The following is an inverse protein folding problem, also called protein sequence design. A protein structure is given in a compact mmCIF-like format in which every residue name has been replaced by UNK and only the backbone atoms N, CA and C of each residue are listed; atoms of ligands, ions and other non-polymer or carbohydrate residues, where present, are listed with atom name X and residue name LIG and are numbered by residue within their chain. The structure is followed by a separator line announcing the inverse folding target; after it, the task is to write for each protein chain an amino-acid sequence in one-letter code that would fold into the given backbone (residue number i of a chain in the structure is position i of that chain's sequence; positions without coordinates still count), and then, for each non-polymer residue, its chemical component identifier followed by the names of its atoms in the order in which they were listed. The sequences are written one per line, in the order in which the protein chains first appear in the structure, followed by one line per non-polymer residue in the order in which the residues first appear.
data_IF_534206426694
#
_entry.id   IF_534206426694
#
_cell.length_a   1.000
_cell.length_b   1.000
_cell.length_c   1.000
_cell.angle_alpha   90.00
_cell.angle_beta   90.00
_cell.angle_gamma   90.00
#
_symmetry.space_group_name_H-M   'P 1'
#
loop_
_entity.id
_entity.type
_entity.pdbx_description
1 polymer ?
#
# COMPACT_ATOMS: atom_id res chain seq x y z
N UNK A 1 30.33 -60.86 49.59
CA UNK A 1 29.99 -59.46 48.77
C UNK A 1 30.48 -59.98 47.35
N UNK A 2 30.53 -60.02 46.11
CA UNK A 2 30.80 -60.33 45.32
C UNK A 2 31.40 -58.82 44.17
N UNK A 3 32.91 -58.97 44.20
CA UNK A 3 33.76 -57.67 43.53
C UNK A 3 32.63 -57.58 42.12
N UNK A 4 32.80 -58.87 41.38
CA UNK A 4 31.40 -58.29 40.26
C UNK A 4 30.36 -57.33 40.30
N UNK A 5 29.96 -57.17 41.20
CA UNK A 5 28.82 -56.79 41.72
C UNK A 5 29.00 -55.27 41.43
N UNK A 6 29.76 -54.73 42.60
CA UNK A 6 30.53 -53.24 42.79
C UNK A 6 31.00 -53.51 41.21
N UNK A 7 32.12 -54.00 40.06
CA UNK A 7 32.09 -53.46 39.48
C UNK A 7 31.17 -53.22 38.43
N UNK A 8 29.71 -53.65 37.97
CA UNK A 8 28.77 -53.21 37.50
C UNK A 8 27.91 -51.73 38.43
N UNK A 9 28.02 -52.02 39.15
CA UNK A 9 27.51 -50.86 39.75
C UNK A 9 28.11 -49.40 39.88
N UNK A 10 29.58 -49.30 39.55
CA UNK A 10 30.49 -48.74 38.94
C UNK A 10 30.32 -48.05 37.82
N UNK A 11 30.51 -49.35 36.84
CA UNK A 11 30.18 -48.60 35.69
C UNK A 11 28.79 -48.35 35.45
N UNK A 12 27.73 -48.73 35.78
CA UNK A 12 26.13 -47.83 35.65
C UNK A 12 26.59 -46.41 36.29
N UNK A 13 26.67 -46.23 37.15
CA UNK A 13 26.98 -45.25 38.06
C UNK A 13 27.85 -44.25 36.55
N UNK A 14 29.27 -44.85 36.05
CA UNK A 14 29.60 -43.87 35.72
C UNK A 14 29.06 -42.97 33.80
N UNK A 15 28.04 -44.64 34.11
CA UNK A 15 27.29 -44.19 32.57
C UNK A 15 25.67 -43.44 32.82
N UNK A 16 25.88 -43.05 34.17
CA UNK A 16 24.03 -42.14 34.40
C UNK A 16 25.07 -40.70 34.92
N UNK A 17 25.97 -40.23 34.98
CA UNK A 17 26.62 -39.21 34.48
C UNK A 17 27.17 -38.27 33.71
N UNK A 18 26.79 -39.41 32.40
CA UNK A 18 27.01 -38.82 30.79
C UNK A 18 25.87 -38.38 30.47
N UNK A 19 24.57 -38.31 31.45
CA UNK A 19 23.04 -37.87 30.84
C UNK A 19 22.94 -36.54 31.23
N UNK A 20 23.90 -35.56 31.95
CA UNK A 20 23.63 -34.22 32.30
C UNK A 20 24.21 -33.72 31.30
N UNK A 21 23.46 -33.53 29.96
CA UNK A 21 23.98 -32.26 28.73
C UNK A 21 23.37 -31.35 29.57
N UNK A 22 24.54 -30.19 30.12
CA UNK A 22 24.13 -28.89 30.87
C UNK A 22 23.50 -28.15 29.50
N UNK A 23 22.39 -27.86 29.86
CA UNK A 23 21.70 -26.56 28.88
C UNK A 23 22.57 -25.32 28.87
N UNK A 24 23.55 -25.07 28.45
CA UNK A 24 24.64 -23.93 28.61
C UNK A 24 23.64 -22.60 27.93
N UNK A 25 23.84 -21.62 28.99
CA UNK A 25 23.35 -20.37 28.42
C UNK A 25 23.85 -19.80 26.94
N UNK A 26 23.67 -20.27 26.00
CA UNK A 26 24.03 -19.03 24.71
C UNK A 26 23.64 -17.59 24.60
N UNK A 27 24.45 -17.09 24.28
CA UNK A 27 24.11 -15.65 23.27
C UNK A 27 24.68 -15.48 22.10
N UNK A 28 23.32 -15.33 21.06
CA UNK A 28 23.66 -15.08 19.79
C UNK A 28 23.44 -13.72 19.38
N UNK A 29 24.10 -12.94 18.51
CA UNK A 29 24.09 -12.02 18.16
C UNK A 29 23.50 -11.80 17.01
N UNK A 30 22.67 -11.34 16.39
CA UNK A 30 22.06 -11.21 15.42
C UNK A 30 22.74 -9.87 14.61
N UNK A 31 22.67 -10.01 13.08
CA UNK A 31 23.46 -8.92 12.10
C UNK A 31 22.44 -8.03 11.30
N UNK A 32 21.12 -8.71 10.77
CA UNK A 32 20.12 -8.03 10.40
C UNK A 32 18.52 -7.96 10.73
N UNK A 33 18.29 -8.51 11.62
CA UNK A 33 17.17 -8.62 12.36
C UNK A 33 17.04 -8.23 13.84
N UNK A 34 16.22 -8.40 14.45
CA UNK A 34 15.65 -7.82 15.84
C UNK A 34 15.46 -9.10 16.23
N UNK A 35 15.79 -9.64 17.28
CA UNK A 35 14.95 -10.69 18.36
C UNK A 35 14.01 -10.61 18.36
N UNK A 36 13.12 -9.67 18.03
CA UNK A 36 11.52 -9.74 17.91
C UNK A 36 10.88 -10.03 16.89
N UNK A 37 12.24 -9.81 15.99
CA UNK A 37 10.89 -10.34 14.52
C UNK A 37 11.52 -12.24 14.57
N UNK A 38 12.68 -12.87 14.93
CA UNK A 38 12.93 -14.37 14.78
C UNK A 38 12.53 -14.45 15.97
N UNK A 39 12.39 -14.27 17.34
CA UNK A 39 11.60 -15.37 18.46
C UNK A 39 10.39 -15.87 17.76
N UNK A 40 9.61 -15.44 17.27
CA UNK A 40 8.27 -15.89 16.82
C UNK A 40 8.35 -17.33 15.70
N UNK A 41 9.34 -17.66 15.34
CA UNK A 41 9.67 -18.34 14.12
C UNK A 41 10.72 -19.04 14.92
N UNK A 42 11.57 -19.14 16.44
CA UNK A 42 12.20 -19.95 16.54
C UNK A 42 11.59 -20.78 17.86
N UNK A 43 10.78 -20.12 18.40
CA UNK A 43 9.95 -21.06 19.90
C UNK A 43 9.19 -22.43 19.04
N UNK A 44 8.52 -22.55 17.86
CA UNK A 44 8.29 -24.12 17.94
C UNK A 44 9.48 -25.11 17.43
N UNK A 45 10.66 -24.52 17.19
CA UNK A 45 11.63 -24.98 17.17
C UNK A 45 12.22 -26.00 18.26
N UNK A 46 11.88 -25.26 19.51
CA UNK A 46 12.62 -25.49 20.94
C UNK A 46 12.00 -26.82 21.44
N UNK A 47 12.91 -27.56 22.18
CA UNK A 47 13.01 -28.72 22.77
C UNK A 47 12.09 -28.42 23.79
N UNK A 48 11.41 -29.37 24.72
CA UNK A 48 10.95 -29.21 25.86
C UNK A 48 11.88 -28.86 27.03
N UNK A 49 11.74 -28.22 27.52
CA UNK A 49 12.47 -27.48 29.06
C UNK A 49 13.66 -26.37 28.46
N UNK A 50 13.94 -26.25 26.82
CA UNK A 50 14.42 -25.50 26.58
C UNK A 50 13.66 -24.01 26.64
N UNK A 51 14.93 -22.76 26.89
CA UNK A 51 14.33 -21.03 27.16
C UNK A 51 15.05 -20.47 26.28
N UNK A 52 14.34 -19.44 25.72
CA UNK A 52 14.53 -18.62 24.41
C UNK A 52 13.85 -17.76 24.88
N UNK A 53 14.82 -16.36 24.93
CA UNK A 53 14.33 -14.84 25.27
C UNK A 53 15.61 -13.81 24.05
N UNK A 54 15.17 -12.54 24.15
CA UNK A 54 16.16 -11.84 23.39
C UNK A 54 15.57 -10.33 23.48
N UNK A 55 16.94 -9.39 23.49
CA UNK A 55 16.69 -8.15 23.37
C UNK A 55 17.37 -7.21 22.51
N UNK A 56 16.63 -6.60 21.74
CA UNK A 56 17.33 -6.05 20.72
C UNK A 56 17.91 -6.93 19.37
N UNK A 57 19.29 -6.72 18.89
CA UNK A 57 20.00 -7.74 18.34
C UNK A 57 20.37 -9.11 19.11
N UNK A 58 19.66 -9.51 20.49
CA UNK A 58 20.61 -10.20 21.30
C UNK A 58 19.38 -11.81 21.06
N UNK A 59 20.08 -13.24 21.14
CA UNK A 59 19.23 -13.90 21.86
C UNK A 59 19.45 -14.60 22.57
N UNK A 60 19.03 -14.93 23.93
CA UNK A 60 19.46 -15.91 24.88
C UNK A 60 19.05 -16.98 24.85
N UNK A 61 19.68 -17.91 24.44
CA UNK A 61 19.32 -19.78 23.98
C UNK A 61 20.18 -20.40 25.47
N UNK A 62 19.16 -21.09 26.15
CA UNK A 62 19.06 -22.32 26.80
C UNK A 62 18.57 -23.56 26.56
N UNK A 63 19.33 -24.76 25.62
CA UNK A 63 19.49 -25.55 25.20
C UNK A 63 20.35 -26.75 25.32
N UNK A 64 19.79 -27.87 24.70
CA UNK A 64 20.79 -29.11 24.57
C UNK A 64 21.84 -28.67 23.21
N UNK A 65 22.85 -28.77 22.89
CA UNK A 65 24.07 -28.42 21.91
C UNK A 65 23.48 -29.04 20.98
N UNK A 66 22.23 -30.52 20.68
CA UNK A 66 21.78 -30.52 19.10
C UNK A 66 20.69 -29.98 18.88
N UNK A 67 19.80 -29.56 19.62
CA UNK A 67 19.45 -28.19 19.28
C UNK A 67 19.50 -26.90 19.28
N UNK A 68 20.56 -26.53 19.85
CA UNK A 68 21.22 -25.33 19.64
C UNK A 68 22.03 -25.31 17.90
N UNK A 69 22.36 -26.28 17.85
CA UNK A 69 22.62 -26.47 16.14
C UNK A 69 21.72 -26.36 15.23
N UNK A 70 20.25 -26.75 15.24
CA UNK A 70 19.18 -26.64 14.74
C UNK A 70 18.34 -25.36 14.69
N UNK A 71 18.69 -24.75 16.15
CA UNK A 71 18.42 -23.06 15.76
C UNK A 71 19.38 -22.45 15.37
N UNK A 72 20.85 -22.75 15.06
CA UNK A 72 21.72 -21.97 14.77
C UNK A 72 21.25 -21.69 12.68
N UNK A 73 21.33 -22.94 12.42
CA UNK A 73 20.88 -23.45 11.37
C UNK A 73 19.45 -22.62 10.58
N UNK A 74 18.44 -23.23 11.38
CA UNK A 74 17.62 -21.99 11.02
C UNK A 74 17.59 -20.18 10.91
N UNK A 75 18.55 -19.93 11.85
CA UNK A 75 18.53 -18.26 12.04
C UNK A 75 19.86 -18.06 11.17
N UNK A 76 20.63 -18.77 10.68
CA UNK A 76 21.03 -18.34 9.46
C UNK A 76 20.15 -17.55 8.04
N UNK A 77 19.43 -18.91 8.14
CA UNK A 77 18.41 -18.55 6.92
C UNK A 77 17.17 -16.88 7.39
N UNK A 78 17.21 -16.78 8.86
CA UNK A 78 16.18 -16.20 8.88
C UNK A 78 16.70 -14.98 9.57
N UNK A 79 17.87 -15.09 9.86
CA UNK A 79 18.96 -13.16 10.10
C UNK A 79 19.81 -12.94 8.27
N UNK A 80 19.00 -13.65 7.39
CA UNK A 80 19.59 -13.15 5.72
C UNK A 80 19.03 -11.31 6.29
N UNK A 81 20.04 -10.55 4.97
CA UNK A 81 19.73 -9.18 4.82
C UNK A 81 18.34 -9.29 4.08
N UNK A 82 17.69 -7.43 4.59
CA UNK A 82 16.17 -7.43 3.98
C UNK A 82 17.15 -6.72 2.72
N UNK A 83 15.95 -7.34 2.01
CA UNK A 83 16.06 -6.39 0.18
C UNK A 83 15.12 -5.15 0.53
N UNK A 84 15.75 -3.95 0.25
CA UNK A 84 15.72 -2.70 -0.13
C UNK A 84 14.96 -2.64 -1.35
N UNK A 85 13.80 -2.19 -1.47
CA UNK A 85 12.91 -1.71 -2.39
C UNK A 85 12.05 -0.68 -2.73
N UNK A 86 12.45 -0.41 -4.11
CA UNK A 86 12.03 1.15 -4.40
C UNK A 86 10.45 0.89 -4.80
N UNK A 87 9.54 1.32 -4.93
CA UNK A 87 8.32 1.35 -5.18
C UNK A 87 7.82 2.60 -6.18
N UNK A 88 7.32 2.35 -7.30
CA UNK A 88 6.99 3.27 -7.70
C UNK A 88 5.20 2.91 -8.42
N UNK A 89 4.60 4.28 -7.30
CA UNK A 89 3.09 4.34 -8.22
C UNK A 89 2.76 5.10 -9.44
N UNK A 90 2.04 5.26 -10.59
CA UNK A 90 2.07 5.63 -11.26
C UNK A 90 0.45 5.87 -11.33
N UNK A 91 -0.07 7.28 -11.55
CA UNK A 91 -1.74 7.59 -11.29
C UNK A 91 -1.94 8.08 -13.08
N UNK A 92 -2.20 7.09 -13.88
CA UNK A 92 -2.85 7.54 -15.22
C UNK A 92 -4.22 7.64 -15.63
N UNK A 93 -4.58 8.92 -15.47
CA UNK A 93 -6.04 9.58 -15.34
C UNK A 93 -6.77 10.46 -17.05
N UNK A 94 -7.22 9.53 -17.48
CA UNK A 94 -7.42 9.60 -18.87
C UNK A 94 -9.55 10.13 -19.14
N UNK A 95 -9.11 11.46 -19.88
CA UNK A 95 -10.50 11.54 -19.87
C UNK A 95 -11.05 12.25 -21.41
N UNK A 96 -12.35 11.45 -21.56
CA UNK A 96 -11.99 11.30 -23.25
C UNK A 96 -13.60 12.45 -23.31
N UNK A 97 -13.49 13.24 -23.66
CA UNK A 97 -15.16 14.60 -23.97
C UNK A 97 -15.67 14.25 -25.21
N UNK A 98 -16.78 13.96 -25.56
CA UNK A 98 -17.25 13.70 -27.07
C UNK A 98 -18.35 14.83 -26.91
N UNK A 99 -18.64 15.73 -27.48
CA UNK A 99 -20.09 16.49 -27.89
C UNK A 99 -20.22 16.28 -28.77
N UNK A 100 -21.88 16.15 -29.46
CA UNK A 100 -22.44 16.39 -30.09
C UNK A 100 -23.69 17.58 -30.25
N UNK A 101 -23.34 18.27 -31.09
CA UNK A 101 -24.73 19.25 -30.92
C UNK A 101 -25.32 19.97 -32.55
N UNK A 102 -26.51 19.92 -32.37
CA UNK A 102 -27.41 20.01 -33.64
C UNK A 102 -28.18 21.78 -33.14
N UNK A 103 -27.39 22.84 -33.57
CA UNK A 103 -28.11 23.93 -34.05
C UNK A 103 -29.00 24.47 -34.99
N UNK A 104 -29.98 25.05 -34.25
CA UNK A 104 -31.43 25.75 -35.53
C UNK A 104 -31.18 26.98 -35.60
N UNK A 105 -30.69 28.08 -36.10
CA UNK A 105 -30.74 29.54 -36.48
C UNK A 105 -31.37 29.81 -37.32
N UNK A 106 -32.47 30.84 -37.30
CA UNK A 106 -33.06 31.17 -38.25
C UNK A 106 -33.71 32.57 -38.05
N UNK A 107 -33.67 33.65 -39.25
CA UNK A 107 -34.65 35.11 -38.98
C UNK A 107 -35.39 34.94 -40.19
N UNK A 108 -36.48 34.94 -39.74
CA UNK A 108 -37.88 35.20 -40.26
C UNK A 108 -38.54 36.78 -40.83
N UNK A 109 -37.82 37.00 -41.77
CA UNK A 109 -38.05 38.31 -42.10
C UNK A 109 -39.15 38.37 -43.67
N UNK A 110 -39.81 39.49 -43.42
CA UNK A 110 -40.84 39.49 -44.31
C UNK A 110 -40.89 39.09 -46.32
N UNK A 111 -39.15 38.93 -46.38
CA UNK A 111 -39.07 39.17 -47.83
C UNK A 111 -37.37 37.79 -48.02
N UNK A 112 -37.56 37.43 -46.95
CA UNK A 112 -36.54 36.55 -46.58
C UNK A 112 -36.18 35.46 -45.43
N UNK A 113 -36.46 34.23 -45.91
CA UNK A 113 -36.04 33.37 -44.54
C UNK A 113 -34.83 32.40 -44.69
N UNK A 114 -34.15 32.38 -43.89
CA UNK A 114 -32.99 31.78 -43.95
C UNK A 114 -33.20 30.59 -42.88
N UNK A 115 -32.65 29.64 -43.05
CA UNK A 115 -32.62 28.63 -41.49
C UNK A 115 -31.18 28.10 -41.82
N UNK A 116 -30.31 28.41 -41.43
CA UNK A 116 -29.24 28.00 -40.95
C UNK A 116 -28.76 26.65 -40.21
N UNK A 117 -28.88 25.19 -40.39
CA UNK A 117 -28.54 24.12 -39.44
C UNK A 117 -26.88 23.95 -39.17
N UNK A 118 -26.59 24.06 -37.87
CA UNK A 118 -25.64 23.50 -37.43
C UNK A 118 -25.45 22.56 -37.05
N UNK A 119 -24.18 21.58 -37.76
CA UNK A 119 -23.90 20.11 -36.80
C UNK A 119 -22.35 20.43 -36.36
N UNK A 120 -22.15 20.42 -35.04
CA UNK A 120 -20.59 19.77 -34.53
C UNK A 120 -20.44 18.98 -33.96
N UNK A 121 -19.52 18.70 -33.98
CA UNK A 121 -18.94 17.01 -33.46
C UNK A 121 -17.77 17.65 -33.32
N UNK A 122 -17.77 17.42 -31.57
CA UNK A 122 -15.94 17.67 -31.03
C UNK A 122 -15.60 17.09 -30.18
N UNK A 123 -14.52 16.40 -30.01
CA UNK A 123 -14.20 15.15 -29.07
C UNK A 123 -12.78 15.78 -28.43
N UNK A 124 -12.58 15.64 -27.61
CA UNK A 124 -11.08 16.44 -26.47
C UNK A 124 -10.81 15.38 -25.97
N UNK A 125 -9.61 14.92 -26.07
CA UNK A 125 -8.87 14.13 -25.05
C UNK A 125 -7.81 14.46 -23.62
N UNK A 126 -7.88 14.40 -22.65
CA UNK A 126 -6.53 15.01 -22.02
C UNK A 126 -6.27 13.57 -21.12
N UNK A 127 -4.79 13.37 -20.68
CA UNK A 127 -4.09 12.29 -20.07
C UNK A 127 -3.35 13.83 -19.18
N UNK A 128 -3.62 12.94 -17.75
CA UNK A 128 -2.83 13.40 -16.90
C UNK A 128 -2.03 12.14 -15.82
N UNK A 129 -0.69 12.47 -15.90
CA UNK A 129 -0.08 11.57 -15.50
C UNK A 129 1.12 11.60 -14.11
N UNK A 130 0.80 11.45 -12.64
CA UNK A 130 1.46 11.84 -11.51
C UNK A 130 2.17 10.39 -11.38
N UNK A 131 3.19 10.30 -10.72
CA UNK A 131 4.33 9.57 -10.75
C UNK A 131 4.82 9.89 -9.05
N UNK A 132 4.52 8.61 -8.18
CA UNK A 132 5.13 8.64 -6.96
C UNK A 132 5.86 7.69 -6.20
N UNK A 133 6.79 8.03 -5.70
CA UNK A 133 8.00 7.09 -5.17
C UNK A 133 8.58 6.86 -3.87
N UNK A 134 8.73 5.64 -3.21
CA UNK A 134 8.87 5.69 -1.82
C UNK A 134 9.83 4.30 -1.48
N UNK A 135 10.70 4.24 -0.53
CA UNK A 135 11.69 3.32 -0.71
C UNK A 135 11.06 2.55 0.64
N UNK A 136 11.11 1.58 0.76
CA UNK A 136 10.83 0.13 2.15
C UNK A 136 11.91 -0.68 2.23
N UNK A 137 11.67 -1.58 3.26
CA UNK A 137 11.99 -3.10 3.12
C UNK A 137 11.28 -4.19 3.04
N UNK A 138 11.82 -4.83 2.75
CA UNK A 138 10.73 -6.16 2.00
C UNK A 138 10.01 -6.53 3.61
N UNK A 139 8.55 -6.43 3.41
CA UNK A 139 7.72 -6.59 4.27
C UNK A 139 7.44 -5.73 5.75
N UNK A 140 8.36 -4.26 5.10
CA UNK A 140 7.88 -3.08 5.93
C UNK A 140 6.90 -2.55 5.56
N UNK A 141 6.18 -1.70 5.83
CA UNK A 141 5.49 -0.93 5.80
C UNK A 141 6.19 0.56 5.04
N UNK A 142 5.44 1.15 3.76
CA UNK A 142 6.05 2.34 3.40
C UNK A 142 4.84 3.59 3.62
N UNK A 143 4.80 4.54 3.70
CA UNK A 143 3.69 5.52 3.32
C UNK A 143 4.34 6.80 2.70
N UNK A 144 3.36 7.52 1.65
CA UNK A 144 3.80 8.51 1.35
C UNK A 144 2.62 9.35 1.28
N UNK A 145 2.80 10.44 1.65
CA UNK A 145 1.31 11.65 2.20
C UNK A 145 2.22 13.19 1.65
N UNK A 146 1.20 13.41 0.52
CA UNK A 146 1.55 14.83 0.09
C UNK A 146 0.36 15.66 0.08
N UNK A 147 0.19 16.83 0.80
CA UNK A 147 -0.73 17.80 1.51
C UNK A 147 -0.81 19.03 0.68
N UNK A 148 -1.72 19.42 0.53
CA UNK A 148 -2.11 20.79 0.36
C UNK A 148 -2.83 21.35 1.23
N UNK A 149 -3.28 22.77 1.63
CA UNK A 149 -3.66 23.74 2.34
C UNK A 149 -4.36 24.90 1.56
N UNK A 150 -5.42 24.87 1.75
CA UNK A 150 -6.48 25.95 0.92
C UNK A 150 -7.15 26.53 1.58
N UNK A 151 -7.84 27.77 2.02
CA UNK A 151 -7.92 28.64 2.98
C UNK A 151 -9.54 28.69 1.28
N UNK A 152 -10.83 28.48 2.09
CA UNK A 152 -11.96 28.60 1.79
C UNK A 152 -12.50 29.80 2.66
N UNK A 153 -13.16 30.53 1.88
CA UNK A 153 -13.96 31.70 2.24
C UNK A 153 -15.44 31.54 2.05
N UNK A 154 -16.24 30.97 3.50
CA UNK A 154 -17.83 30.95 2.91
C UNK A 154 -18.07 32.03 3.95
N UNK A 155 -19.40 32.54 3.13
CA UNK A 155 -20.34 33.39 3.80
C UNK A 155 -21.42 32.69 4.41
N UNK A 156 -21.79 32.98 5.58
CA UNK A 156 -22.45 32.36 6.41
C UNK A 156 -23.20 33.52 7.19
N UNK A 157 -24.86 33.37 6.82
CA UNK A 157 -25.71 34.50 6.79
C UNK A 157 -26.62 33.80 8.11
N UNK A 158 -26.76 34.34 9.39
CA UNK A 158 -27.19 34.06 10.68
C UNK A 158 -28.36 34.90 11.05
N UNK A 159 -29.58 34.47 10.73
CA UNK A 159 -30.46 35.23 11.13
C UNK A 159 -30.81 35.33 12.73
N UNK A 160 -30.98 37.15 12.71
CA UNK A 160 -31.14 37.33 14.41
C UNK A 160 -32.53 37.76 14.62
N UNK A 161 -32.63 38.55 15.88
CA UNK A 161 -34.07 39.10 16.32
C UNK A 161 -34.13 40.35 15.80
N UNK A 162 -32.65 41.00 15.18
CA UNK A 162 -32.48 42.18 14.71
C UNK A 162 -32.38 42.35 13.22
N UNK A 163 -32.10 41.27 12.50
CA UNK A 163 -32.59 40.94 11.05
C UNK A 163 -31.10 39.76 10.57
N UNK A 164 -30.91 40.11 9.33
CA UNK A 164 -30.00 38.61 9.21
C UNK A 164 -28.44 39.93 9.00
N UNK A 165 -27.86 38.87 9.48
CA UNK A 165 -26.38 39.37 10.12
C UNK A 165 -25.10 38.00 8.90
N UNK A 166 -24.75 38.88 8.17
CA UNK A 166 -23.69 38.08 7.04
C UNK A 166 -22.15 37.87 8.10
N UNK A 167 -21.37 36.69 8.34
CA UNK A 167 -20.29 36.66 8.52
C UNK A 167 -19.57 36.15 7.40
N UNK A 168 -18.11 36.40 7.46
CA UNK A 168 -16.85 35.63 6.80
C UNK A 168 -16.33 34.95 7.40
N UNK A 169 -16.69 33.21 7.30
CA UNK A 169 -15.43 32.86 7.90
C UNK A 169 -14.50 31.49 6.88
N UNK A 170 -13.38 31.54 6.79
CA UNK A 170 -12.18 30.98 6.33
C UNK A 170 -11.76 29.91 7.08
N UNK A 171 -12.38 28.75 6.36
CA UNK A 171 -12.37 27.04 6.79
C UNK A 171 -10.84 26.84 5.74
N UNK A 172 -9.86 26.34 6.64
CA UNK A 172 -8.87 25.78 5.63
C UNK A 172 -9.29 24.09 5.05
N UNK A 173 -9.43 24.02 3.88
CA UNK A 173 -9.44 22.58 3.85
C UNK A 173 -8.24 21.81 3.66
N UNK A 174 -7.59 20.63 3.84
CA UNK A 174 -6.60 19.81 3.27
C UNK A 174 -7.11 18.75 2.82
N UNK A 175 -6.47 19.25 1.52
CA UNK A 175 -6.53 18.18 0.02
C UNK A 175 -5.20 17.09 0.42
N UNK A 176 -5.07 15.79 0.78
CA UNK A 176 -4.19 14.92 1.26
C UNK A 176 -4.16 13.90 0.11
N UNK A 177 -2.85 13.32 -0.78
CA UNK A 177 -2.86 12.31 -1.49
C UNK A 177 -1.40 11.57 -1.59
N UNK A 178 -1.38 10.55 -1.47
CA UNK A 178 -0.49 9.56 -1.26
C UNK A 178 -1.16 7.97 -1.22
N UNK A 179 -0.15 7.40 -0.87
CA UNK A 179 -0.56 5.64 -0.57
C UNK A 179 0.74 5.43 0.42
N UNK A 180 -0.24 4.10 0.89
CA UNK A 180 0.33 3.02 2.32
C UNK A 180 0.36 1.85 1.14
N UNK A 181 1.79 1.14 1.53
CA UNK A 181 2.06 0.25 0.87
C UNK A 181 3.09 -0.47 1.81
N UNK A 182 2.97 -2.59 1.40
CA UNK A 182 3.66 -3.24 2.15
C UNK A 182 3.93 -4.51 0.84
N UNK A 183 5.25 -4.15 0.78
CA UNK A 183 5.71 -5.05 -0.70
C UNK A 183 6.16 -6.79 0.09
N UNK A 184 6.26 -7.69 -0.36
CA UNK A 184 6.21 -8.63 -0.32
C UNK A 184 7.03 -9.50 -0.90
N UNK A 185 8.30 -9.59 -1.19
CA UNK A 185 8.93 -10.44 -2.06
C UNK A 185 9.48 -12.02 -2.04
N UNK A 186 8.90 -13.16 -2.38
CA UNK A 186 8.93 -14.16 -2.94
C UNK A 186 9.54 -14.60 -4.36
N UNK A 187 10.70 -15.00 -4.30
CA UNK A 187 11.63 -15.33 -5.44
C UNK A 187 11.80 -14.00 -6.52
N UNK A 188 11.49 -14.08 -7.87
CA UNK A 188 10.95 -13.08 -9.01
C UNK A 188 9.80 -12.43 -8.75
N UNK A 189 9.59 -12.71 -8.24
CA UNK A 189 8.02 -11.88 -7.75
C UNK A 189 7.46 -10.77 -6.84
N UNK A 190 6.81 -10.27 -6.36
CA UNK A 190 6.26 -9.33 -5.59
C UNK A 190 4.97 -9.38 -5.65
N UNK A 191 4.45 -9.46 -4.49
CA UNK A 191 3.05 -9.45 -3.56
C UNK A 191 3.19 -7.84 -3.24
N UNK A 192 1.79 -7.45 -3.22
CA UNK A 192 1.93 -5.88 -3.03
C UNK A 192 0.17 -5.67 -2.57
N UNK A 193 0.58 -5.29 -1.07
CA UNK A 193 -0.88 -4.68 -0.10
C UNK A 193 -0.88 -3.26 -0.31
N UNK A 194 -1.35 -2.31 -0.93
CA UNK A 194 -1.64 -1.46 -0.91
C UNK A 194 -2.80 -0.02 -0.82
N UNK A 195 -2.88 0.67 0.02
CA UNK A 195 -3.77 1.93 0.13
C UNK A 195 -3.26 3.02 -0.27
N UNK A 196 -4.68 3.31 -0.89
CA UNK A 196 -4.26 4.61 -1.66
C UNK A 196 -5.23 5.86 -1.60
N UNK A 197 -5.01 7.08 -1.58
CA UNK A 197 -5.81 7.77 -0.93
C UNK A 197 -5.55 9.20 -2.12
N UNK A 198 -6.42 9.48 -2.30
CA UNK A 198 -6.45 10.71 -3.20
C UNK A 198 -7.61 11.50 -3.24
N UNK A 199 -7.12 12.91 -2.88
CA UNK A 199 -8.17 14.18 -2.68
C UNK A 199 -8.15 15.47 -3.46
N UNK A 200 -9.09 15.72 -4.03
CA UNK A 200 -9.00 16.51 -5.27
C UNK A 200 -10.24 18.17 -4.33
N UNK A 201 -10.21 19.17 -4.68
CA UNK A 201 -11.45 19.82 -4.56
C UNK A 201 -12.80 19.21 -4.91
N UNK A 202 -12.93 18.61 -6.20
CA UNK A 202 -14.21 18.02 -6.67
C UNK A 202 -14.76 16.74 -6.16
N UNK A 203 -13.42 15.60 -5.73
CA UNK A 203 -13.48 14.16 -5.55
C UNK A 203 -12.73 13.69 -4.76
N UNK A 204 -13.01 12.75 -3.91
CA UNK A 204 -12.38 12.20 -2.71
C UNK A 204 -12.61 10.57 -3.45
N UNK A 205 -11.17 10.23 -2.98
CA UNK A 205 -10.50 8.25 -4.13
C UNK A 205 -9.74 7.68 -2.99
N UNK A 206 -10.59 6.58 -2.65
CA UNK A 206 -9.84 5.17 -1.75
C UNK A 206 -9.96 4.21 -2.32
N UNK A 207 -8.30 4.00 -2.59
CA UNK A 207 -8.74 1.90 -2.75
C UNK A 207 -8.02 1.35 -2.25
N UNK A 208 -8.03 0.29 -1.57
CA UNK A 208 -7.21 -0.60 -1.00
C UNK A 208 -7.34 -2.01 -1.94
N UNK A 209 -5.78 -2.74 -2.22
CA UNK A 209 -5.80 -4.02 -2.95
C UNK A 209 -4.99 -4.59 -2.68
N UNK A 210 -4.96 -6.03 -2.81
CA UNK A 210 -3.48 -6.97 -3.02
C UNK A 210 -3.35 -6.97 -4.79
N UNK A 211 -2.21 -6.95 -5.48
CA UNK A 211 -2.07 -7.47 -6.15
C UNK A 211 -0.79 -8.19 -6.32
N UNK A 212 0.10 -8.76 -7.58
CA UNK A 212 0.84 -9.36 -7.25
C UNK A 212 1.60 -9.36 -9.07
N UNK A 213 3.07 -9.12 -9.14
CA UNK A 213 3.36 -8.69 -10.39
C UNK A 213 4.64 -9.37 -10.30
N UNK A 214 6.08 -9.11 -11.32
CA UNK A 214 7.25 -9.90 -10.83
C UNK A 214 7.63 -8.23 -10.69
N UNK A 215 9.35 -8.85 -10.29
CA UNK A 215 9.94 -7.54 -9.76
C UNK A 215 11.15 -6.62 -11.14
N UNK A 216 10.45 -5.55 -11.24
CA UNK A 216 10.82 -4.49 -11.95
C UNK A 216 10.12 -4.11 -13.50
N UNK A 217 8.78 -5.11 -13.47
CA UNK A 217 7.84 -4.71 -13.99
C UNK A 217 6.74 -3.83 -13.71
N UNK A 218 6.13 -3.20 -14.70
CA UNK A 218 4.73 -2.51 -14.09
C UNK A 218 3.70 -3.55 -14.37
N UNK A 219 2.80 -3.34 -13.24
CA UNK A 219 1.46 -4.20 -13.30
C UNK A 219 0.29 -3.29 -12.96
N UNK A 220 -0.72 -3.54 -13.30
CA UNK A 220 -1.86 -2.83 -12.99
C UNK A 220 -2.53 -2.61 -11.48
N UNK A 221 -2.99 -2.29 -10.69
CA UNK A 221 -3.35 -2.27 -9.26
C UNK A 221 -5.11 -2.29 -9.70
N UNK A 222 -5.19 -1.42 -10.61
CA UNK A 222 -7.25 -1.40 -10.51
C UNK A 222 -7.16 -0.29 -11.78
N UNK A 223 -8.30 -0.33 -12.12
CA UNK A 223 -8.85 0.73 -12.70
C UNK A 223 -10.24 1.22 -12.09
N UNK A 224 -10.84 2.64 -12.93
CA UNK A 224 -11.85 2.86 -12.88
C UNK A 224 -12.28 3.42 -14.07
N UNK A 225 -13.49 3.29 -14.11
CA UNK A 225 -14.06 3.89 -15.59
C UNK A 225 -15.09 4.32 -15.40
N UNK A 226 -15.89 5.57 -15.09
CA UNK A 226 -16.89 6.51 -15.15
C UNK A 226 -17.52 7.28 -16.50
N UNK A 227 -18.46 6.74 -16.82
CA UNK A 227 -18.89 7.47 -17.72
C UNK A 227 -20.43 8.40 -17.46
N UNK A 228 -20.78 9.72 -18.32
CA UNK A 228 -21.43 10.51 -17.99
C UNK A 228 -21.95 11.18 -19.22
N UNK A 229 -23.71 10.78 -19.66
CA UNK A 229 -23.88 11.48 -21.07
C UNK A 229 -25.38 12.34 -20.16
N UNK A 230 -24.88 13.54 -21.13
CA UNK A 230 -25.62 14.98 -20.85
C UNK A 230 -26.16 15.09 -22.03
N UNK A 231 -28.22 14.76 -21.47
CA UNK A 231 -28.64 15.16 -22.48
C UNK A 231 -29.15 16.55 -22.11
N UNK A 232 -28.97 17.51 -23.40
CA UNK A 232 -29.51 19.08 -23.26
C UNK A 232 -30.68 19.29 -24.73
N UNK A 233 -31.79 19.35 -24.10
CA UNK A 233 -32.70 19.75 -25.13
C UNK A 233 -33.56 21.05 -25.20
N UNK A 234 -33.26 21.75 -25.86
CA UNK A 234 -34.09 23.38 -25.66
C UNK A 234 -34.88 23.45 -27.28
N UNK A 235 -35.89 24.42 -27.33
CA UNK A 235 -36.83 24.59 -28.72
C UNK A 235 -36.34 24.37 -29.87
N UNK A 236 -34.60 25.10 -29.90
CA UNK A 236 -34.01 25.39 -30.93
C UNK A 236 -33.01 24.68 -31.31
N UNK A 237 -32.39 23.63 -30.35
CA UNK A 237 -30.68 23.13 -29.89
C UNK A 237 -31.12 22.16 -29.66
N UNK A 238 -30.60 20.98 -29.71
CA UNK A 238 -30.22 19.64 -28.87
C UNK A 238 -29.04 19.28 -29.13
N UNK A 239 -27.87 19.33 -27.92
CA UNK A 239 -26.71 18.52 -27.09
C UNK A 239 -26.56 17.61 -26.62
N UNK A 240 -25.96 16.47 -27.14
CA UNK A 240 -25.68 15.09 -26.28
C UNK A 240 -23.78 15.37 -26.11
N UNK A 241 -23.73 15.54 -24.51
CA UNK A 241 -22.50 15.51 -24.24
C UNK A 241 -22.18 13.61 -23.81
N UNK A 242 -21.04 13.36 -24.20
CA UNK A 242 -20.65 12.21 -23.33
C UNK A 242 -19.03 12.43 -22.83
N UNK A 243 -18.81 11.92 -21.90
CA UNK A 243 -17.86 12.26 -20.88
C UNK A 243 -17.31 10.88 -20.61
N UNK A 244 -16.56 9.95 -20.80
CA UNK A 244 -15.56 8.96 -20.16
C UNK A 244 -14.61 9.20 -19.74
N UNK A 245 -14.27 9.08 -17.95
CA UNK A 245 -13.02 9.20 -17.35
C UNK A 245 -12.66 8.00 -16.67
N UNK A 246 -11.74 7.58 -17.31
CA UNK A 246 -10.64 6.01 -16.38
C UNK A 246 -9.47 6.73 -15.93
N UNK A 247 -9.67 5.88 -14.75
CA UNK A 247 -8.37 6.22 -14.06
C UNK A 247 -7.53 4.62 -13.55
N UNK A 248 -6.52 4.75 -14.08
CA UNK A 248 -5.80 3.34 -13.68
C UNK A 248 -4.73 3.86 -13.14
N UNK A 249 -4.45 2.64 -12.00
CA UNK A 249 -2.98 2.80 -11.23
C UNK A 249 -2.67 1.45 -11.34
N UNK A 250 -0.95 1.90 -11.39
CA UNK A 250 -0.14 1.08 -11.99
C UNK A 250 0.99 1.23 -10.87
N UNK A 251 1.72 0.20 -10.70
CA UNK A 251 2.77 0.13 -9.64
C UNK A 251 4.04 -1.26 -10.07
N UNK A 252 5.41 -0.54 -9.74
CA UNK A 252 6.21 -1.18 -9.95
C UNK A 252 7.37 -1.32 -8.83
N UNK A 253 7.57 -2.37 -8.64
CA UNK A 253 8.95 -2.68 -7.41
C UNK A 253 10.34 -3.07 -7.97
N UNK A 254 11.37 -1.99 -7.57
CA UNK A 254 12.67 -2.07 -8.18
C UNK A 254 13.53 -2.84 -6.80
N UNK A 255 14.44 -3.81 -6.86
CA UNK A 255 15.33 -4.15 -5.94
C UNK A 255 16.79 -2.98 -6.17
N UNK A 256 16.77 -2.74 -4.95
CA UNK A 256 17.88 -1.36 -4.85
C UNK A 256 19.14 -2.07 -4.49
N UNK A 257 20.06 -2.35 -5.11
CA UNK A 257 21.59 -2.99 -4.81
C UNK A 257 22.40 -2.23 -3.60
#
# INVERSE_FOLDING_TARGET
MNRGALIRFAVLMLLASAAMAQNALEIITLRNRTAEQVLPALRPLLEPGATLSGQGNQLFVRTSPTNLADLRLALDVLDAPQRRLLISVRFDDARDIASRGLGASGRIGARDSQVEIRAEDARSRSEERVDQRVQALDGARATILTGASRPLRQRQYIQTPAGVVSQEVTVVQELTSGFEVVPRVVGDRVEVEIAQQRESTASYQRAQTRASGRLGEWFELGSVAMGAARDERGIASATTSGGGETRRVWIRVDELR
#
